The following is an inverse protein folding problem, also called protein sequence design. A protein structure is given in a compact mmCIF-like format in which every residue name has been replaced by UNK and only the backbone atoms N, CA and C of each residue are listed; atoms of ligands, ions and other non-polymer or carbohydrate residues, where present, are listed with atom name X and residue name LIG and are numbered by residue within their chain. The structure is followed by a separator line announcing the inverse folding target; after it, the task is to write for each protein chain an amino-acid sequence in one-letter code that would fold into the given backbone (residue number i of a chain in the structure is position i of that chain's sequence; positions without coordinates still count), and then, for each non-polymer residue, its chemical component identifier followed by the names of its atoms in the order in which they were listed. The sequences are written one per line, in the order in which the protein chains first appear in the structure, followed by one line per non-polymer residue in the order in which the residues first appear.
data_IF_370289680232
#
_entry.id   IF_370289680232
#
_cell.length_a   1.000
_cell.length_b   1.000
_cell.length_c   1.000
_cell.angle_alpha   90.00
_cell.angle_beta   90.00
_cell.angle_gamma   90.00
#
_symmetry.space_group_name_H-M   'P 1'
#
loop_
_entity.id
_entity.type
_entity.pdbx_description
1 polymer ?
#
# COMPACT_ATOMS: atom_id res chain seq x y z
N UNK A 1 -4.51 -32.47 48.05
CA UNK A 1 -3.23 -31.50 47.55
C UNK A 1 -3.53 -30.64 46.60
N UNK A 2 -4.71 -29.74 46.28
CA UNK A 2 -5.30 -29.08 44.80
C UNK A 2 -4.25 -28.09 44.91
N UNK A 3 -4.17 -28.07 43.00
CA UNK A 3 -3.58 -27.08 42.49
C UNK A 3 -4.42 -25.81 42.17
N UNK A 4 -3.99 -24.55 42.55
CA UNK A 4 -4.72 -23.30 42.29
C UNK A 4 -4.48 -22.98 41.03
N UNK A 5 -6.35 -22.22 40.15
CA UNK A 5 -6.31 -22.11 39.41
C UNK A 5 -5.90 -20.57 38.87
N UNK A 6 -5.22 -20.53 37.97
CA UNK A 6 -4.59 -19.07 37.40
C UNK A 6 -5.37 -18.11 36.77
N UNK A 7 -5.63 -17.15 36.72
CA UNK A 7 -6.59 -16.25 36.31
C UNK A 7 -6.26 -15.95 34.62
N UNK A 8 -6.81 -15.92 34.20
CA UNK A 8 -7.27 -15.57 32.66
C UNK A 8 -7.27 -13.98 32.31
N UNK A 9 -5.86 -13.76 31.78
CA UNK A 9 -5.82 -11.89 31.44
C UNK A 9 -6.36 -12.31 30.08
N UNK A 10 -7.41 -11.32 29.73
CA UNK A 10 -7.98 -11.14 28.79
C UNK A 10 -7.62 -9.43 28.33
N UNK A 11 -6.28 -9.19 28.29
CA UNK A 11 -5.98 -8.22 27.69
C UNK A 11 -6.46 -8.09 26.27
N UNK A 12 -7.77 -7.35 26.19
CA UNK A 12 -8.29 -7.08 25.09
C UNK A 12 -7.56 -5.27 23.93
N UNK A 13 -5.97 -5.43 23.54
CA UNK A 13 -6.01 -4.79 22.76
C UNK A 13 -6.21 -4.62 21.73
N UNK A 14 -7.61 -3.87 21.42
CA UNK A 14 -8.24 -3.63 20.03
C UNK A 14 -7.26 -2.58 19.18
N UNK A 15 -5.59 -2.65 19.12
CA UNK A 15 -4.97 -1.88 17.58
C UNK A 15 -5.05 -2.60 16.68
N UNK A 16 -6.14 -2.15 15.82
CA UNK A 16 -6.38 -2.68 14.85
C UNK A 16 -5.42 -2.60 14.15
N UNK A 17 -4.59 -3.45 13.67
CA UNK A 17 -3.82 -3.78 12.71
C UNK A 17 -4.90 -4.13 11.00
N UNK A 18 -5.43 -2.71 10.87
CA UNK A 18 -5.99 -2.95 9.56
C UNK A 18 -5.04 -3.40 8.55
N UNK A 19 -4.94 -4.64 7.96
CA UNK A 19 -4.26 -4.87 6.52
C UNK A 19 -5.23 -4.07 5.81
N UNK A 20 -4.62 -3.08 5.22
CA UNK A 20 -5.14 -2.27 3.69
C UNK A 20 -4.67 -3.83 2.98
N UNK A 21 -5.85 -4.24 2.44
CA UNK A 21 -6.10 -5.52 1.54
C UNK A 21 -5.92 -4.62 0.87
N UNK A 22 -4.90 -4.20 -0.38
CA UNK A 22 -4.81 -3.53 -1.75
C UNK A 22 -5.41 -4.65 -2.78
N UNK A 23 -6.47 -4.56 -2.85
CA UNK A 23 -7.27 -5.08 -3.77
C UNK A 23 -5.99 -4.78 -5.32
N UNK A 24 -5.10 -5.87 -5.39
CA UNK A 24 -4.75 -6.41 -6.59
C UNK A 24 -6.06 -7.38 -6.89
N UNK A 25 -6.85 -6.96 -8.56
CA UNK A 25 -7.56 -7.96 -8.82
C UNK A 25 -6.98 -8.86 -8.98
N UNK A 26 -6.82 -10.59 -8.25
CA UNK A 26 -6.47 -11.46 -8.80
C UNK A 26 -7.50 -12.44 -9.58
N UNK A 27 -6.83 -12.49 -10.90
CA UNK A 27 -8.01 -13.36 -11.47
C UNK A 27 -8.17 -14.66 -11.25
N UNK A 28 -9.71 -15.03 -10.53
CA UNK A 28 -10.14 -15.99 -10.22
C UNK A 28 -9.49 -17.22 -11.12
N UNK A 29 -8.26 -18.12 -10.85
CA UNK A 29 -8.28 -19.31 -11.59
C UNK A 29 -9.10 -20.15 -11.45
N UNK A 30 -10.07 -20.16 -12.63
CA UNK A 30 -10.82 -21.97 -12.01
C UNK A 30 -10.08 -22.80 -12.69
N UNK A 31 -10.12 -23.92 -11.53
CA UNK A 31 -9.21 -25.20 -11.92
C UNK A 31 -9.99 -25.87 -13.07
N UNK A 32 -8.79 -25.35 -13.83
CA UNK A 32 -8.10 -26.52 -15.11
C UNK A 32 -7.75 -27.76 -14.97
N UNK A 33 -7.96 -28.60 -15.36
CA UNK A 33 -8.32 -29.86 -15.63
C UNK A 33 -6.34 -29.87 -16.44
N UNK A 34 -5.09 -30.02 -15.59
CA UNK A 34 -4.08 -29.58 -16.09
C UNK A 34 -3.13 -31.22 -15.46
N UNK A 35 -3.26 -32.12 -16.49
CA UNK A 35 -2.83 -33.39 -16.64
C UNK A 35 -1.08 -33.22 -16.37
N UNK A 36 -0.46 -33.32 -15.02
CA UNK A 36 1.16 -33.85 -15.22
C UNK A 36 1.51 -32.71 -14.06
N UNK A 37 2.35 -33.60 -13.38
CA UNK A 37 3.19 -32.82 -12.27
C UNK A 37 2.77 -32.77 -10.56
N UNK A 38 1.87 -33.22 -10.48
CA UNK A 38 1.32 -33.25 -8.90
C UNK A 38 1.99 -33.55 -7.88
N UNK A 39 2.99 -33.60 -7.23
CA UNK A 39 3.46 -34.06 -6.15
C UNK A 39 3.44 -33.86 -5.29
N UNK A 40 2.13 -34.96 -4.83
CA UNK A 40 1.52 -35.09 -3.68
C UNK A 40 2.17 -35.69 -2.51
N UNK A 41 2.82 -34.68 -1.65
CA UNK A 41 3.39 -35.17 -0.29
C UNK A 41 2.41 -35.57 0.24
N UNK A 42 2.63 -36.96 0.39
CA UNK A 42 1.60 -38.45 1.04
C UNK A 42 1.49 -38.05 2.42
N UNK A 43 0.41 -37.95 3.13
CA UNK A 43 0.31 -38.07 4.61
C UNK A 43 1.50 -38.58 4.94
N UNK A 44 2.27 -37.98 6.21
CA UNK A 44 3.39 -39.03 6.63
C UNK A 44 2.41 -40.42 7.06
N UNK A 45 2.73 -41.73 6.56
CA UNK A 45 2.39 -42.90 7.21
C UNK A 45 2.39 -43.01 8.43
N UNK A 46 1.49 -43.62 9.42
CA UNK A 46 1.22 -43.22 10.59
C UNK A 46 1.85 -44.88 11.46
N UNK A 47 3.35 -44.41 11.10
CA UNK A 47 4.78 -44.86 12.00
C UNK A 47 4.58 -44.35 13.00
N UNK A 48 4.15 -45.07 14.38
CA UNK A 48 4.11 -44.34 15.89
C UNK A 48 5.23 -43.85 15.97
N UNK A 49 5.22 -42.34 15.87
CA UNK A 49 6.82 -41.77 16.38
C UNK A 49 6.99 -42.59 17.74
N UNK A 50 8.06 -42.89 17.78
CA UNK A 50 8.85 -43.40 19.31
C UNK A 50 8.88 -42.17 19.95
N UNK A 51 8.42 -42.45 21.21
CA UNK A 51 8.28 -41.91 22.35
C UNK A 51 9.36 -40.75 22.79
N UNK A 52 9.15 -39.47 22.11
CA UNK A 52 10.36 -38.81 22.37
C UNK A 52 10.67 -38.66 23.65
N UNK A 53 11.75 -39.25 24.37
CA UNK A 53 12.52 -38.62 25.55
C UNK A 53 12.39 -37.13 25.78
N UNK A 54 11.66 -36.73 26.29
CA UNK A 54 11.72 -34.71 26.99
C UNK A 54 13.18 -34.59 27.29
N UNK A 55 13.71 -35.39 28.52
CA UNK A 55 15.07 -35.23 28.94
C UNK A 55 16.66 -35.58 28.63
N UNK A 56 15.69 -35.96 27.57
CA UNK A 56 17.34 -35.96 26.41
C UNK A 56 18.18 -34.64 25.75
N UNK A 57 19.01 -34.88 26.20
CA UNK A 57 20.26 -33.37 25.73
C UNK A 57 19.60 -33.20 24.05
N UNK A 58 19.20 -34.45 23.08
CA UNK A 58 18.95 -33.93 21.90
C UNK A 58 17.43 -33.35 21.73
N UNK A 59 16.75 -33.51 22.31
CA UNK A 59 15.54 -32.65 22.71
C UNK A 59 15.85 -31.48 22.99
N UNK A 60 15.97 -31.39 23.93
CA UNK A 60 16.57 -30.34 24.70
C UNK A 60 17.21 -29.39 23.61
N UNK A 61 18.08 -29.80 22.41
CA UNK A 61 18.83 -28.66 21.85
C UNK A 61 18.05 -28.57 20.76
N UNK A 62 17.15 -29.65 19.98
CA UNK A 62 15.85 -29.31 19.00
C UNK A 62 15.07 -28.17 19.79
N UNK A 63 14.68 -27.77 20.99
CA UNK A 63 13.80 -27.48 21.10
C UNK A 63 14.16 -25.68 21.48
N UNK A 64 15.51 -25.68 21.53
CA UNK A 64 16.47 -24.16 21.65
C UNK A 64 16.18 -23.67 20.35
N UNK A 65 17.23 -24.28 19.50
CA UNK A 65 16.80 -24.08 18.02
C UNK A 65 15.64 -23.72 17.59
N UNK A 66 14.49 -24.52 17.92
CA UNK A 66 12.99 -24.10 17.24
C UNK A 66 12.64 -23.01 18.08
N UNK A 67 12.81 -22.55 19.62
CA UNK A 67 12.78 -21.37 20.08
C UNK A 67 13.43 -20.22 19.55
N UNK A 68 14.48 -20.19 19.16
CA UNK A 68 15.40 -19.18 18.47
C UNK A 68 14.89 -18.81 17.16
N UNK A 69 14.70 -20.01 16.15
CA UNK A 69 13.48 -19.83 14.76
C UNK A 69 12.64 -19.19 14.94
N UNK A 70 11.69 -19.45 16.27
CA UNK A 70 10.24 -18.87 16.63
C UNK A 70 10.76 -17.45 16.86
N UNK A 71 11.41 -16.69 17.47
CA UNK A 71 12.20 -15.66 17.73
C UNK A 71 12.09 -15.23 16.91
N UNK A 72 13.02 -15.36 15.82
CA UNK A 72 13.98 -14.94 14.50
C UNK A 72 12.53 -14.53 13.47
N UNK A 73 11.34 -15.69 13.17
CA UNK A 73 10.15 -15.32 12.59
C UNK A 73 9.64 -14.27 12.98
N UNK A 74 9.73 -14.33 14.54
CA UNK A 74 8.50 -13.10 15.12
C UNK A 74 9.26 -11.59 15.27
N UNK A 75 10.28 -11.77 14.93
CA UNK A 75 10.96 -10.17 14.70
C UNK A 75 11.28 -9.94 13.25
N UNK A 76 11.38 -10.93 12.55
CA UNK A 76 11.23 -10.74 11.13
C UNK A 76 9.76 -10.18 10.57
N UNK A 77 8.57 -10.67 11.06
CA UNK A 77 7.44 -10.19 10.78
C UNK A 77 7.13 -9.05 11.10
N UNK A 78 7.55 -8.66 12.79
CA UNK A 78 7.51 -7.01 13.14
C UNK A 78 7.96 -6.16 12.63
N UNK A 79 9.38 -6.50 12.20
CA UNK A 79 10.40 -5.94 11.32
C UNK A 79 9.59 -5.36 10.02
N UNK A 80 8.97 -6.32 9.20
CA UNK A 80 8.43 -6.19 8.10
C UNK A 80 7.21 -5.11 7.95
N UNK A 81 6.27 -5.20 9.29
CA UNK A 81 5.23 -4.56 9.45
C UNK A 81 5.85 -3.14 9.65
N UNK A 82 6.79 -3.16 10.30
CA UNK A 82 7.39 -1.62 10.55
C UNK A 82 7.63 -0.59 9.41
N UNK A 83 8.92 -1.35 8.58
CA UNK A 83 9.32 -1.02 7.15
C UNK A 83 7.78 -0.88 6.36
N UNK A 84 6.99 -1.81 6.47
CA UNK A 84 5.91 -1.41 4.95
C UNK A 84 4.96 -0.08 6.17
N UNK A 85 5.02 0.14 7.25
CA UNK A 85 4.76 1.72 8.15
C UNK A 85 5.18 2.54 7.34
N UNK A 86 6.67 2.78 7.58
CA UNK A 86 7.81 3.30 7.09
C UNK A 86 7.16 4.11 6.23
N UNK A 87 7.41 2.91 4.97
CA UNK A 87 7.22 3.19 3.52
C UNK A 87 6.04 4.15 2.98
N UNK A 88 4.92 3.66 4.27
CA UNK A 88 3.53 4.18 3.61
C UNK A 88 3.30 5.38 4.08
N UNK A 89 4.30 5.84 4.89
CA UNK A 89 4.30 7.51 5.07
C UNK A 89 5.47 8.24 4.84
N UNK A 90 6.83 7.76 3.74
CA UNK A 90 7.44 8.09 3.30
C UNK A 90 6.83 8.72 1.74
N UNK A 91 6.01 7.52 1.12
CA UNK A 91 4.77 7.85 -0.17
C UNK A 91 3.81 8.90 0.19
N UNK A 92 3.36 9.25 1.56
CA UNK A 92 2.03 9.83 1.70
C UNK A 92 2.97 11.37 1.50
N UNK A 93 4.25 11.42 2.67
CA UNK A 93 5.18 12.84 2.37
C UNK A 93 5.30 13.40 0.98
N UNK A 94 5.73 12.09 0.31
CA UNK A 94 6.05 12.84 -1.39
C UNK A 94 5.05 12.45 -1.85
N UNK A 95 3.45 12.25 -1.96
CA UNK A 95 2.30 12.75 -2.40
C UNK A 95 1.78 14.13 -2.22
N UNK A 96 1.85 14.48 -1.07
CA UNK A 96 1.64 15.99 -0.41
C UNK A 96 2.59 16.73 -0.97
N UNK A 97 4.21 16.62 -1.02
CA UNK A 97 4.74 17.45 -2.06
C UNK A 97 4.58 17.45 -3.68
N UNK A 98 4.42 16.20 -3.93
CA UNK A 98 4.34 16.08 -5.58
C UNK A 98 2.58 17.43 -5.73
N UNK A 99 1.44 16.60 -5.25
CA UNK A 99 0.09 17.80 -5.03
C UNK A 99 0.33 18.90 -5.13
N UNK A 100 1.36 19.87 -3.77
CA UNK A 100 1.64 20.84 -3.94
C UNK A 100 2.48 21.51 -5.33
N UNK A 101 3.18 21.08 -5.62
CA UNK A 101 3.97 21.27 -6.58
C UNK A 101 3.22 21.29 -7.96
N UNK A 102 2.12 20.31 -8.34
CA UNK A 102 1.26 20.39 -9.35
C UNK A 102 0.63 21.53 -9.39
N UNK A 103 -0.42 21.65 -7.99
CA UNK A 103 -0.78 23.34 -7.34
C UNK A 103 -0.03 24.71 -7.68
N UNK A 104 1.20 24.60 -7.52
CA UNK A 104 1.82 25.44 -8.08
C UNK A 104 2.03 25.91 -9.35
N UNK A 105 2.40 24.56 -9.86
CA UNK A 105 2.92 24.84 -11.41
C UNK A 105 1.40 25.22 -12.47
N UNK A 106 0.16 25.10 -11.69
CA UNK A 106 -0.99 24.86 -12.46
C UNK A 106 -1.59 26.35 -11.92
N UNK A 107 -0.98 26.69 -10.83
CA UNK A 107 -1.31 28.96 -10.76
C UNK A 107 -0.01 29.66 -11.49
N UNK A 108 0.56 28.96 -11.72
CA UNK A 108 1.85 29.58 -12.72
C UNK A 108 1.49 29.88 -13.88
N UNK A 109 0.90 28.42 -14.97
CA UNK A 109 -0.01 28.63 -15.73
C UNK A 109 -1.28 29.33 -15.96
N UNK A 110 -2.03 29.50 -14.92
CA UNK A 110 -3.31 30.07 -15.42
C UNK A 110 -2.95 31.88 -15.17
N UNK A 111 -2.12 32.58 -14.49
CA UNK A 111 -1.36 33.50 -14.39
C UNK A 111 -0.67 33.77 -16.03
N UNK A 112 0.23 33.20 -16.21
CA UNK A 112 0.55 33.25 -17.84
C UNK A 112 -0.49 33.43 -18.82
N UNK A 113 -1.78 32.25 -18.85
CA UNK A 113 -2.45 32.08 -19.88
C UNK A 113 -3.58 33.17 -19.29
N UNK A 114 -3.68 33.89 -18.05
CA UNK A 114 -4.89 35.18 -18.14
C UNK A 114 -3.79 36.78 -18.69
N UNK A 115 -2.30 36.51 -18.20
CA UNK A 115 -1.44 37.50 -19.17
C UNK A 115 -1.98 37.92 -20.19
N UNK A 116 -1.75 36.72 -21.18
CA UNK A 116 -1.77 36.14 -22.54
C UNK A 116 -2.74 37.04 -23.04
N UNK A 117 -4.16 36.32 -22.72
CA UNK A 117 -5.16 36.93 -22.59
C UNK A 117 -5.72 38.24 -22.24
N UNK A 118 -5.43 38.40 -21.51
CA UNK A 118 -5.68 40.37 -21.30
C UNK A 118 -4.55 41.04 -22.33
N UNK A 119 -3.46 40.50 -22.64
CA UNK A 119 -2.67 40.80 -23.76
C UNK A 119 -3.36 41.12 -25.26
N UNK A 120 -3.79 39.86 -25.43
CA UNK A 120 -4.64 39.96 -26.79
C UNK A 120 -6.15 40.72 -27.10
N UNK A 121 -6.62 40.77 -25.79
CA UNK A 121 -8.12 41.60 -25.64
C UNK A 121 -7.94 42.75 -25.83
N UNK A 122 -7.12 43.27 -25.03
CA UNK A 122 -6.09 44.88 -24.86
C UNK A 122 -5.75 45.30 -26.64
N UNK A 123 -4.77 44.38 -27.48
CA UNK A 123 -4.67 44.54 -28.66
C UNK A 123 -5.73 44.44 -29.76
N UNK A 124 -6.76 43.67 -29.76
CA UNK A 124 -7.95 43.83 -30.21
C UNK A 124 -8.82 45.08 -30.13
N UNK A 125 -9.45 45.66 -29.07
CA UNK A 125 -9.61 46.87 -28.76
C UNK A 125 -8.94 48.31 -29.26
N UNK A 126 -7.68 47.81 -29.31
CA UNK A 126 -6.66 49.14 -29.94
C UNK A 126 -7.49 49.32 -31.79
N UNK A 127 -7.83 47.88 -32.05
CA UNK A 127 -8.11 47.80 -33.71
C UNK A 127 -9.55 48.01 -33.70
N UNK A 128 -9.82 49.72 -33.23
CA UNK A 128 -10.79 50.43 -33.60
C UNK A 128 -11.43 50.60 -35.36
N UNK A 129 -12.64 49.63 -35.84
CA UNK A 129 -12.50 49.81 -37.06
C UNK A 129 -13.14 51.64 -37.43
N UNK A 130 -12.47 51.64 -38.50
CA UNK A 130 -12.73 53.18 -38.62
C UNK A 130 -14.14 53.64 -39.24
N UNK A 131 -14.83 54.58 -38.11
CA UNK A 131 -16.02 54.78 -38.12
C UNK A 131 -16.42 55.61 -39.24
N UNK A 132 -17.28 54.56 -39.78
CA UNK A 132 -18.83 55.57 -40.58
C UNK A 132 -17.86 55.83 -42.16
N UNK A 133 -17.98 54.89 -42.91
CA UNK A 133 -17.96 54.85 -44.14
C UNK A 133 -19.69 54.48 -44.77
N UNK A 134 -20.43 55.30 -44.07
CA UNK A 134 -21.69 55.57 -45.27
C UNK A 134 -22.05 57.02 -44.86
N UNK A 135 -22.63 57.17 -46.20
CA UNK A 135 -24.45 58.32 -46.65
C UNK A 135 -23.83 59.47 -46.98
N UNK A 136 -23.30 60.07 -47.53
CA UNK A 136 -23.73 61.13 -48.94
C UNK A 136 -23.76 60.69 -50.48
N UNK A 137 -24.46 60.33 -50.49
CA UNK A 137 -24.85 59.91 -52.09
C UNK A 137 -25.56 60.98 -52.73
N UNK A 138 -25.60 61.72 -53.38
CA UNK A 138 -26.77 62.53 -54.63
C UNK A 138 -28.01 62.08 -54.57
N UNK A 139 -28.48 63.08 -54.16
CA UNK A 139 -29.30 63.81 -55.03
C UNK A 139 -30.39 65.01 -54.77
#
# INVERSE_FOLDING_TARGET
MSRPSQPKLTAADHNGVSVIQSQAHVPQLVPANSSSAGGKALPPSKMKKPSVDKDSDEYRQRRERNNLAVKKSRMRSKQKAMDTQQRVNELKEENERLEAKIKLLSKELSVLKDLFLEHAHNLADNVQPPAGAEGSRQF
#
